data_IF_799754009637
#
_entry.id   IF_799754009637
#
_cell.length_a   1.000
_cell.length_b   1.000
_cell.length_c   1.000
_cell.angle_alpha   90.00
_cell.angle_beta   90.00
_cell.angle_gamma   90.00
#
_symmetry.space_group_name_H-M   'P 1'
#
loop_
_entity.id
_entity.type
_entity.pdbx_description
1 polymer ?
#
# COMPACT_ATOMS: atom_id res chain seq x y z
N UNK A 1 -16.28 4.45 -12.24
CA UNK A 1 -15.49 4.27 -11.06
C UNK A 1 -15.67 2.49 -11.14
N UNK A 2 -14.43 2.12 -10.91
CA UNK A 2 -13.76 0.62 -10.88
C UNK A 2 -12.54 0.65 -9.63
N UNK A 3 -12.34 -0.60 -8.72
CA UNK A 3 -11.84 -0.92 -7.85
C UNK A 3 -10.55 -2.08 -8.49
N UNK A 4 -9.20 -1.55 -7.93
CA UNK A 4 -8.24 -2.60 -7.86
C UNK A 4 -7.70 -2.79 -6.70
N UNK A 5 -7.30 -4.02 -6.50
CA UNK A 5 -6.73 -4.88 -5.62
C UNK A 5 -7.75 -5.77 -4.67
N UNK A 6 -7.51 -6.16 -3.58
CA UNK A 6 -7.99 -7.22 -2.52
C UNK A 6 -7.74 -6.80 -0.96
N UNK A 7 -6.94 -6.37 -0.84
CA UNK A 7 -6.52 -5.69 0.50
C UNK A 7 -7.31 -4.17 1.14
N UNK A 8 -8.67 -4.16 1.42
CA UNK A 8 -9.35 -3.41 2.27
C UNK A 8 -9.73 -3.20 3.74
N UNK A 9 -8.65 -3.61 4.48
CA UNK A 9 -8.66 -3.75 6.01
C UNK A 9 -9.66 -2.90 7.03
N UNK A 10 -10.42 -2.89 7.31
CA UNK A 10 -11.50 -1.76 7.75
C UNK A 10 -11.10 -2.09 9.82
N UNK A 11 -10.07 -2.78 10.08
CA UNK A 11 -9.66 -2.37 11.36
C UNK A 11 -7.96 -2.42 10.94
N UNK A 12 -7.42 -2.25 12.36
CA UNK A 12 -6.08 -2.46 12.69
C UNK A 12 -6.03 -3.62 13.02
N UNK A 13 -6.59 -4.56 13.45
CA UNK A 13 -6.08 -5.89 13.46
C UNK A 13 -6.37 -6.65 12.19
N UNK A 14 -7.09 -6.75 11.46
CA UNK A 14 -7.14 -7.02 9.98
C UNK A 14 -6.04 -6.40 9.29
N UNK A 15 -5.77 -5.54 9.30
CA UNK A 15 -4.60 -4.77 8.76
C UNK A 15 -3.19 -5.52 9.15
N UNK A 16 -3.16 -6.04 10.22
CA UNK A 16 -1.76 -6.61 10.56
C UNK A 16 -2.09 -8.31 10.31
N UNK A 17 -3.05 -8.68 10.49
CA UNK A 17 -3.25 -10.30 9.73
C UNK A 17 -3.03 -10.33 8.30
N UNK A 18 -3.56 -9.32 7.56
CA UNK A 18 -3.40 -9.30 6.27
C UNK A 18 -1.97 -9.01 5.90
N UNK A 19 -1.25 -7.80 6.89
CA UNK A 19 0.77 -7.88 6.53
C UNK A 19 1.42 -9.30 6.89
N UNK A 20 0.76 -9.51 8.07
CA UNK A 20 1.33 -10.98 8.27
C UNK A 20 1.18 -12.25 7.82
N UNK A 21 -0.05 -12.14 7.16
CA UNK A 21 -0.31 -13.56 6.13
C UNK A 21 0.66 -13.17 5.02
N UNK A 22 1.39 -12.38 4.50
CA UNK A 22 2.30 -12.32 2.99
C UNK A 22 3.52 -12.12 3.00
N UNK A 23 4.14 -12.37 4.53
CA UNK A 23 5.86 -12.36 5.22
C UNK A 23 6.31 -13.63 4.45
N UNK A 24 5.60 -15.00 4.36
CA UNK A 24 6.13 -15.96 3.81
C UNK A 24 6.40 -15.87 1.68
N UNK A 25 5.45 -14.93 1.24
CA UNK A 25 5.23 -14.59 0.23
C UNK A 25 6.30 -13.81 -0.31
N UNK A 26 6.37 -12.41 0.86
CA UNK A 26 7.76 -11.74 0.53
C UNK A 26 9.13 -12.07 0.48
N UNK A 27 9.25 -13.36 2.01
CA UNK A 27 10.65 -13.98 1.35
C UNK A 27 10.93 -14.73 0.42
N UNK A 28 9.76 -14.99 -0.33
CA UNK A 28 9.85 -16.03 -1.31
C UNK A 28 10.40 -15.30 -2.54
N UNK A 29 9.86 -13.72 -2.52
CA UNK A 29 9.61 -13.35 -3.91
C UNK A 29 11.53 -12.89 -3.77
N UNK A 30 11.97 -12.22 -2.47
CA UNK A 30 13.62 -12.27 -2.24
C UNK A 30 14.36 -12.72 -2.62
N UNK A 31 13.99 -14.30 -2.09
CA UNK A 31 14.73 -15.23 -2.74
C UNK A 31 15.24 -15.84 -3.97
N UNK A 32 14.08 -15.74 -4.51
CA UNK A 32 14.07 -16.08 -6.44
C UNK A 32 14.72 -14.77 -6.65
N UNK A 33 14.59 -13.01 -6.62
CA UNK A 33 15.44 -12.25 -7.23
C UNK A 33 17.00 -12.45 -6.98
N UNK A 34 16.98 -12.71 -5.79
CA UNK A 34 18.74 -12.70 -5.48
C UNK A 34 19.13 -14.18 -6.08
N UNK A 35 18.43 -14.91 -5.81
CA UNK A 35 18.82 -16.27 -7.05
C UNK A 35 19.08 -15.74 -8.46
N UNK A 36 18.26 -15.34 -9.05
CA UNK A 36 18.41 -14.64 -10.38
C UNK A 36 19.49 -13.72 -10.35
N UNK A 37 19.91 -12.95 -9.13
CA UNK A 37 20.85 -12.18 -8.92
C UNK A 37 22.16 -13.01 -9.24
N UNK A 38 22.11 -14.44 -9.46
CA UNK A 38 23.42 -15.28 -8.86
C UNK A 38 24.08 -15.31 -7.78
N UNK A 39 23.39 -14.60 -6.57
CA UNK A 39 24.12 -14.63 -5.44
C UNK A 39 24.09 -15.84 -4.82
N UNK A 40 25.65 -16.08 -4.35
CA UNK A 40 25.58 -17.72 -3.61
C UNK A 40 24.77 -17.07 -2.08
N UNK A 41 25.77 -18.36 -1.34
CA UNK A 41 25.23 -18.57 -0.05
C UNK A 41 26.07 -17.31 1.21
N UNK A 42 26.88 -17.07 0.28
CA UNK A 42 27.46 -16.13 1.46
C UNK A 42 27.30 -14.30 1.33
N UNK A 43 27.03 -14.42 -0.07
CA UNK A 43 26.70 -12.81 -0.80
C UNK A 43 24.79 -12.90 -0.33
N UNK A 44 24.12 -14.01 -0.36
CA UNK A 44 22.58 -14.35 0.04
C UNK A 44 22.88 -13.22 1.67
N UNK A 45 23.57 -14.44 2.39
CA UNK A 45 23.52 -14.21 3.77
C UNK A 45 23.95 -12.44 4.43
N UNK A 46 24.73 -11.74 3.45
CA UNK A 46 25.39 -10.83 3.83
C UNK A 46 24.58 -9.44 3.52
N UNK A 47 23.75 -9.92 2.20
CA UNK A 47 22.71 -8.96 1.34
C UNK A 47 21.86 -8.71 1.78
N UNK A 48 21.16 -10.06 2.30
CA UNK A 48 19.40 -10.17 2.22
C UNK A 48 19.27 -10.45 4.11
N UNK A 49 19.16 -9.38 4.56
CA UNK A 49 18.45 -8.86 5.79
C UNK A 49 17.36 -8.73 5.89
N UNK A 50 17.00 -8.82 7.16
CA UNK A 50 15.56 -8.66 7.11
C UNK A 50 14.60 -7.48 6.61
N UNK A 51 15.70 -6.20 6.87
CA UNK A 51 14.91 -5.23 6.37
C UNK A 51 14.63 -5.23 4.96
N UNK A 52 15.35 -6.30 4.02
CA UNK A 52 15.19 -6.16 2.51
C UNK A 52 13.79 -6.87 2.46
N UNK A 53 13.62 -8.19 3.16
CA UNK A 53 12.10 -8.82 3.44
C UNK A 53 11.57 -8.27 4.13
N UNK A 54 11.43 -7.29 4.76
CA UNK A 54 10.33 -6.39 5.43
C UNK A 54 10.13 -5.36 4.54
N UNK A 55 11.09 -4.87 3.48
CA UNK A 55 10.82 -4.05 2.51
C UNK A 55 10.45 -4.49 1.54
N UNK A 56 10.34 -5.63 1.21
CA UNK A 56 9.68 -6.15 0.13
C UNK A 56 7.91 -6.94 0.43
N UNK A 57 7.89 -7.04 1.67
CA UNK A 57 6.67 -6.93 2.58
C UNK A 57 5.87 -6.13 2.45
N UNK A 58 6.28 -4.82 2.96
CA UNK A 58 5.74 -3.30 2.89
C UNK A 58 5.31 -3.07 1.24
N UNK A 59 6.39 -3.41 0.44
CA UNK A 59 6.08 -3.53 -1.12
C UNK A 59 4.78 -4.24 -1.56
N UNK A 60 4.44 -5.26 -1.15
CA UNK A 60 3.81 -6.42 -1.74
C UNK A 60 2.51 -5.87 -0.99
N UNK A 61 2.33 -5.34 0.12
CA UNK A 61 1.30 -5.07 1.23
C UNK A 61 0.50 -4.01 0.01
N UNK A 62 1.05 -3.26 -0.06
CA UNK A 62 0.93 -1.81 -0.65
C UNK A 62 0.37 -1.97 -1.64
N UNK A 63 0.60 -2.97 -2.83
CA UNK A 63 0.54 -3.38 -3.90
C UNK A 63 -0.53 -4.20 -4.05
N UNK A 64 -1.38 -4.94 -2.80
CA UNK A 64 -2.12 -5.12 -2.56
C UNK A 64 -3.59 -4.46 -1.78
N UNK A 65 -3.68 -3.23 -1.79
CA UNK A 65 -4.55 -2.53 -1.38
C UNK A 65 -5.24 -2.24 -2.26
N UNK A 66 -6.58 -2.34 -2.11
CA UNK A 66 -8.43 -1.88 -2.71
C UNK A 66 -7.83 -0.45 -2.69
N UNK A 67 -8.22 0.19 -4.22
CA UNK A 67 -7.92 1.40 -4.77
C UNK A 67 -9.25 1.39 -5.78
N UNK A 68 -9.93 2.34 -5.30
CA UNK A 68 -11.23 3.18 -5.84
C UNK A 68 -10.64 3.73 -7.01
N UNK A 69 -10.58 3.87 -8.05
CA UNK A 69 -10.69 4.52 -9.12
C UNK A 69 -11.94 4.98 -10.19
N UNK A 70 -11.73 6.49 -10.10
CA UNK A 70 -13.03 7.14 -10.48
C UNK A 70 -12.69 8.77 -11.16
N UNK A 71 -13.85 8.99 -11.24
CA UNK A 71 -13.94 10.74 -11.71
C UNK A 71 -13.85 11.50 -10.52
N UNK A 72 -13.47 12.55 -10.84
CA UNK A 72 -13.37 13.80 -9.23
C UNK A 72 -15.09 13.66 -9.44
N UNK A 73 -16.24 13.88 -9.83
CA UNK A 73 -17.67 13.43 -9.17
C UNK A 73 -18.01 12.16 -8.54
N UNK A 74 -17.32 11.28 -8.64
CA UNK A 74 -17.55 9.95 -8.08
C UNK A 74 -16.82 9.79 -6.78
N UNK A 75 -15.49 10.61 -6.66
CA UNK A 75 -14.67 10.74 -5.37
C UNK A 75 -15.54 11.93 -4.47
N UNK A 76 -15.46 13.24 -4.89
CA UNK A 76 -16.60 14.47 -4.27
C UNK A 76 -17.24 13.62 -3.60
N UNK A 77 -18.91 12.08 -4.18
CA UNK A 77 -19.39 12.42 -3.40
C UNK A 77 -19.01 10.87 -2.73
N UNK A 78 -18.48 10.29 -2.70
CA UNK A 78 -17.78 9.59 -1.58
C UNK A 78 -17.19 10.18 -0.39
N UNK A 79 -16.47 10.89 -0.41
CA UNK A 79 -16.09 12.39 0.26
C UNK A 79 -16.81 12.98 1.04
N UNK A 80 -18.07 13.36 0.72
CA UNK A 80 -18.87 14.22 1.28
C UNK A 80 -19.68 12.84 2.17
N UNK A 81 -19.84 11.67 2.49
CA UNK A 81 -20.12 10.28 3.17
C UNK A 81 -18.85 9.80 4.37
N UNK A 82 -17.55 10.20 3.83
CA UNK A 82 -16.65 9.22 4.59
C UNK A 82 -16.60 10.10 5.86
N UNK A 83 -16.80 9.60 6.91
CA UNK A 83 -16.16 10.54 8.28
C UNK A 83 -15.17 9.99 8.77
N UNK A 84 -13.92 11.04 7.94
CA UNK A 84 -12.85 10.92 8.53
C UNK A 84 -12.16 12.35 7.84
N UNK A 85 -10.56 11.89 8.10
CA UNK A 85 -9.51 12.95 7.10
C UNK A 85 -9.12 11.90 6.26
N UNK A 86 -9.15 13.28 4.70
CA UNK A 86 -8.75 12.75 3.84
C UNK A 86 -7.55 13.63 3.03
N UNK A 87 -6.35 13.07 3.00
CA UNK A 87 -5.63 13.06 2.43
C UNK A 87 -5.14 13.46 0.58
N UNK A 88 -5.25 14.05 0.21
CA UNK A 88 -5.42 14.38 -1.05
C UNK A 88 -3.99 15.00 -1.77
N UNK A 89 -3.27 14.14 -2.34
CA UNK A 89 -2.20 14.55 -3.53
C UNK A 89 -2.50 14.35 -4.71
N UNK A 90 -1.92 15.97 -5.40
CA UNK A 90 -2.31 16.38 -6.64
C UNK A 90 -2.32 17.83 -6.81
N UNK A 91 -3.45 17.70 -7.86
CA UNK A 91 -4.21 19.23 -8.14
C UNK A 91 -5.51 19.02 -8.07
N UNK A 92 -6.52 19.90 -7.76
CA UNK A 92 -8.15 20.01 -7.80
C UNK A 92 -8.28 19.92 -9.75
N UNK A 93 -7.27 20.95 -10.49
CA UNK A 93 -7.52 20.59 -11.70
C UNK A 93 -7.76 19.46 -12.82
N UNK A 94 -7.78 18.42 -12.01
CA UNK A 94 -8.00 17.32 -12.76
C UNK A 94 -9.39 15.81 -12.63
N UNK A 95 -9.61 15.44 -13.71
CA UNK A 95 -10.71 14.77 -13.67
C UNK A 95 -10.86 13.64 -13.25
N UNK A 96 -10.23 13.27 -12.80
CA UNK A 96 -9.87 11.62 -12.45
C UNK A 96 -8.58 11.61 -10.86
N UNK A 97 -9.53 10.39 -9.90
CA UNK A 97 -8.89 10.50 -8.58
C UNK A 97 -9.23 8.89 -8.01
N UNK A 98 -7.63 8.33 -7.74
CA UNK A 98 -7.32 7.00 -7.06
C UNK A 98 -7.85 7.42 -5.68
N UNK A 99 -8.47 6.55 -4.75
CA UNK A 99 -8.63 7.04 -3.46
C UNK A 99 -8.59 5.36 -2.47
N UNK A 100 -8.10 5.07 -1.40
CA UNK A 100 -8.14 4.57 -0.02
C UNK A 100 -8.29 4.50 0.84
N UNK A 101 -9.17 4.05 1.72
CA UNK A 101 -9.36 4.38 3.07
C UNK A 101 -9.21 3.45 3.65
N UNK A 102 -8.19 3.78 5.12
CA UNK A 102 -7.86 2.88 6.12
C UNK A 102 -8.64 2.53 6.93
N UNK A 103 -7.96 2.08 8.23
CA UNK A 103 -8.97 1.11 9.36
C UNK A 103 -9.17 2.89 10.24
N UNK A 104 -8.40 3.89 10.37
CA UNK A 104 -8.55 4.75 11.07
C UNK A 104 -9.11 6.05 11.15
N UNK A 105 -9.80 5.92 10.05
CA UNK A 105 -10.53 6.79 9.42
C UNK A 105 -10.30 7.70 8.56
N UNK A 106 -8.71 7.36 8.09
CA UNK A 106 -7.53 8.24 7.21
C UNK A 106 -7.73 7.67 5.97
N UNK A 107 -7.99 8.74 5.07
CA UNK A 107 -7.91 8.13 3.40
C UNK A 107 -6.88 8.84 2.70
N UNK A 108 -6.37 8.67 1.68
CA UNK A 108 -5.46 8.94 0.81
C UNK A 108 -6.01 8.87 -0.60
N UNK A 109 -5.79 10.26 -1.00
CA UNK A 109 -6.17 10.08 -2.63
C UNK A 109 -5.28 10.34 -3.65
N UNK A 110 -5.04 9.91 -4.71
CA UNK A 110 -4.19 10.58 -5.48
C UNK A 110 -4.88 11.55 -6.82
N UNK A 111 -4.89 12.44 -7.22
CA UNK A 111 -5.39 13.09 -8.65
C UNK A 111 -4.78 12.39 -9.59
N UNK A 112 -5.20 12.60 -10.72
CA UNK A 112 -5.02 12.12 -12.45
C UNK A 112 -5.44 12.79 -13.95
N UNK A 113 -5.05 13.15 -14.62
CA UNK A 113 -5.49 13.50 -16.01
C UNK A 113 -5.62 12.51 -16.70
N UNK A 114 -4.28 11.63 -16.89
CA UNK A 114 -4.21 10.27 -17.98
C UNK A 114 -3.26 9.55 -16.62
N UNK A 115 -3.31 7.70 -17.38
CA UNK A 115 -2.21 7.26 -16.64
C UNK A 115 -2.97 6.57 -15.48
N UNK A 116 -4.16 5.90 -15.19
CA UNK A 116 -4.48 5.27 -14.17
C UNK A 116 -3.50 4.63 -13.42
N UNK A 117 -3.15 3.64 -13.86
CA UNK A 117 -2.21 2.80 -13.25
C UNK A 117 -1.04 3.35 -12.45
N UNK A 118 -0.59 4.24 -13.28
CA UNK A 118 0.71 5.24 -11.97
C UNK A 118 -0.17 6.21 -10.84
N UNK A 119 -1.36 6.69 -11.08
CA UNK A 119 -1.70 6.69 -10.15
C UNK A 119 -2.10 6.16 -9.37
N UNK A 120 -2.51 5.00 -9.19
CA UNK A 120 -2.98 3.93 -8.53
C UNK A 120 -1.30 3.48 -7.75
N UNK A 121 -0.50 3.45 -8.81
CA UNK A 121 0.76 2.84 -7.69
C UNK A 121 1.24 3.55 -7.02
N UNK A 122 1.28 5.02 -7.09
CA UNK A 122 1.58 5.89 -6.19
C UNK A 122 1.08 6.23 -5.15
N UNK A 123 -0.54 6.00 -5.34
CA UNK A 123 -1.80 5.70 -4.42
C UNK A 123 -1.68 5.02 -3.08
N UNK A 124 -0.75 3.67 -3.55
CA UNK A 124 -0.51 2.71 -2.61
C UNK A 124 0.58 2.61 -2.04
N UNK A 125 1.56 3.69 -2.86
CA UNK A 125 2.62 4.01 -1.92
C UNK A 125 2.55 5.08 -0.41
N UNK A 126 1.53 5.93 -0.82
CA UNK A 126 1.34 6.92 0.12
C UNK A 126 0.60 6.39 0.95
N UNK A 127 -0.41 5.34 0.66
CA UNK A 127 -1.35 4.73 1.45
C UNK A 127 -0.70 4.03 2.49
N UNK A 128 0.11 3.30 2.24
CA UNK A 128 1.55 2.40 3.05
C UNK A 128 2.24 3.88 3.82
N UNK A 129 2.64 4.55 3.34
CA UNK A 129 3.79 5.14 4.48
C UNK A 129 2.72 6.16 5.13
N UNK A 130 1.51 6.28 4.84
CA UNK A 130 0.56 7.31 5.60
C UNK A 130 -0.38 7.24 6.67
N UNK A 131 -1.18 5.39 6.17
CA UNK A 131 -1.51 4.83 7.42
C UNK A 131 -0.89 3.28 7.82
N UNK A 132 -0.45 3.22 7.52
CA UNK A 132 0.01 1.54 7.42
C UNK A 132 1.11 1.42 8.40
N UNK A 133 2.27 2.48 8.02
CA UNK A 133 3.84 2.20 8.13
C UNK A 133 3.84 2.23 9.77
N UNK A 134 3.38 3.43 10.64
CA UNK A 134 3.62 3.35 12.06
C UNK A 134 2.66 2.06 12.25
N UNK A 135 1.75 1.90 11.67
CA UNK A 135 1.43 0.58 12.75
C UNK A 135 1.88 -0.60 12.88
N UNK A 136 2.73 -0.73 11.46
CA UNK A 136 3.31 -2.07 11.58
C UNK A 136 4.98 -1.86 12.49
N UNK A 137 5.24 -0.38 12.76
CA UNK A 137 6.76 -0.62 13.07
C UNK A 137 6.32 -0.74 14.28
N UNK A 138 4.94 -0.13 14.87
CA UNK A 138 5.01 -0.15 16.33
C UNK A 138 4.54 -1.65 16.98
N UNK A 139 4.68 -2.50 16.28
CA UNK A 139 4.56 -3.59 16.81
C UNK A 139 5.17 -4.42 17.10
N UNK A 140 6.65 -4.33 15.91
CA UNK A 140 7.67 -5.19 16.10
C UNK A 140 8.36 -4.37 17.29
N UNK A 141 8.10 -3.41 17.75
CA UNK A 141 8.62 -2.70 19.00
C UNK A 141 8.29 -3.45 19.98
N UNK A 142 7.56 -4.27 20.54
CA UNK A 142 6.68 -4.84 21.52
C UNK A 142 6.94 -6.66 21.53
N UNK A 143 7.57 -7.01 20.71
CA UNK A 143 8.23 -8.35 20.52
C UNK A 143 9.70 -8.46 21.42
#
# INVERSE_FOLDING_TARGET
MHTEGWFAPDSLEQAREQYESIGPAAQTVVREVAKAMAFDREEYADRVSSDVVETARDALFASLLEVHVGTREEYDAWKDTYDGEVIEHGSDSVDNVAWHAGPKNVAVAATFQSKPDAAVGTLRRQAFGTIYRELFEQASSEE
#
